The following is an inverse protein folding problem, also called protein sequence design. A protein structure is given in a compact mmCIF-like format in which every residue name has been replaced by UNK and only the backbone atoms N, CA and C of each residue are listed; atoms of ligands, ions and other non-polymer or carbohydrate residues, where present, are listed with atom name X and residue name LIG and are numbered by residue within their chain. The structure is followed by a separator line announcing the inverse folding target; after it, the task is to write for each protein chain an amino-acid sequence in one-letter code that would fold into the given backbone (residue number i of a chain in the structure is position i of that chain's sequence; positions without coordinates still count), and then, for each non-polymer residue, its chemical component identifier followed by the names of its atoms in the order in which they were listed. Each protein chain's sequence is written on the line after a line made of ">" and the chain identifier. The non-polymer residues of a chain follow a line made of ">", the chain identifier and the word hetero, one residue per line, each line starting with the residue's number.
data_IF_391904056788
#
_entry.id   IF_391904056788
#
_cell.length_a   1.000
_cell.length_b   1.000
_cell.length_c   1.000
_cell.angle_alpha   90.00
_cell.angle_beta   90.00
_cell.angle_gamma   90.00
#
_symmetry.space_group_name_H-M   'P 1'
#
loop_
_entity.id
_entity.type
_entity.pdbx_description
1 polymer ?
#
# COMPACT_ATOMS: atom_id res chain seq x y z
N UNK A 1 8.80 -20.76 13.41
CA UNK A 1 9.85 -20.86 12.01
C UNK A 1 10.18 -22.14 11.99
N UNK A 2 10.30 -22.77 10.69
CA UNK A 2 10.55 -23.79 10.16
C UNK A 2 11.98 -24.04 10.93
N UNK A 3 12.49 -25.46 11.33
CA UNK A 3 13.85 -25.88 12.02
C UNK A 3 14.92 -25.27 11.02
N UNK A 4 15.84 -24.26 11.60
CA UNK A 4 16.90 -23.49 10.46
C UNK A 4 16.59 -22.64 9.85
N UNK A 5 15.91 -22.19 10.27
CA UNK A 5 15.36 -20.87 9.69
C UNK A 5 16.44 -19.61 10.99
N UNK A 6 17.24 -18.49 10.79
CA UNK A 6 17.71 -17.37 11.37
C UNK A 6 16.95 -15.99 10.93
N UNK A 7 16.19 -15.90 12.21
CA UNK A 7 15.55 -14.18 12.58
C UNK A 7 16.07 -13.83 13.59
N UNK A 8 16.52 -12.52 13.20
CA UNK A 8 16.71 -11.57 13.86
C UNK A 8 16.54 -10.28 14.15
N UNK A 9 16.07 -9.90 15.69
CA UNK A 9 15.09 -8.69 16.00
C UNK A 9 16.06 -8.00 16.12
N UNK A 10 16.01 -7.02 15.92
CA UNK A 10 16.36 -5.31 16.76
C UNK A 10 18.11 -5.14 15.65
N UNK A 11 18.38 -6.04 14.33
CA UNK A 11 18.87 -5.64 13.55
C UNK A 11 18.52 -4.77 13.00
N UNK A 12 19.08 -3.68 11.95
CA UNK A 12 18.85 -3.07 11.16
C UNK A 12 20.24 -3.42 10.02
N UNK A 13 19.85 -3.45 8.71
CA UNK A 13 20.25 -3.35 7.68
C UNK A 13 20.79 -1.87 7.03
N UNK A 14 22.06 -2.25 6.83
CA UNK A 14 22.42 -0.67 6.79
C UNK A 14 22.89 -0.76 4.94
N UNK A 15 23.13 -1.77 3.75
CA UNK A 15 23.70 -0.98 2.72
C UNK A 15 23.83 -2.98 2.13
N UNK A 16 23.29 -3.34 1.09
CA UNK A 16 23.54 -4.28 0.26
C UNK A 16 24.67 -3.85 -0.81
N UNK A 17 25.70 -4.87 -1.18
CA UNK A 17 26.89 -4.56 -2.15
C UNK A 17 27.01 -5.66 -2.68
N UNK A 18 27.71 -5.82 -4.10
CA UNK A 18 27.33 -6.84 -5.12
C UNK A 18 26.43 -7.40 -5.51
N UNK A 19 25.52 -6.80 -5.96
CA UNK A 19 24.38 -7.30 -6.44
C UNK A 19 24.62 -8.01 -7.99
N UNK A 20 25.78 -8.03 -8.34
CA UNK A 20 25.93 -8.45 -9.91
C UNK A 20 27.08 -9.82 -9.72
N UNK A 21 27.37 -9.49 -8.39
CA UNK A 21 28.25 -10.89 -7.96
C UNK A 21 27.46 -12.54 -7.67
N UNK A 22 27.97 -13.32 -7.71
CA UNK A 22 27.39 -14.53 -7.06
C UNK A 22 26.90 -14.51 -5.80
N UNK A 23 27.88 -13.65 -4.57
CA UNK A 23 27.20 -13.59 -3.45
C UNK A 23 27.35 -12.28 -3.22
N UNK A 24 26.18 -11.70 -3.04
CA UNK A 24 26.00 -10.21 -2.57
C UNK A 24 25.98 -10.39 -0.80
N UNK A 25 26.21 -8.88 -0.74
CA UNK A 25 26.83 -8.90 0.84
C UNK A 25 25.34 -8.02 1.59
N UNK A 26 25.14 -8.40 2.64
CA UNK A 26 24.16 -7.42 3.42
C UNK A 26 25.01 -6.86 4.74
N UNK A 27 24.90 -5.37 5.08
CA UNK A 27 25.77 -5.08 5.55
C UNK A 27 24.77 -4.57 7.06
N UNK A 28 24.72 -4.35 8.19
CA UNK A 28 23.76 -4.33 9.01
C UNK A 28 24.77 -4.25 10.50
N UNK A 29 23.73 -3.52 11.46
CA UNK A 29 24.03 -3.18 13.00
C UNK A 29 23.45 -3.56 13.46
N UNK A 30 23.32 -4.42 14.77
CA UNK A 30 22.73 -5.33 15.94
C UNK A 30 22.37 -4.29 17.05
N UNK A 31 21.53 -4.99 17.66
CA UNK A 31 21.01 -3.84 18.78
C UNK A 31 22.01 -2.97 19.86
N UNK A 32 22.85 -3.30 19.83
CA UNK A 32 24.55 -3.56 20.81
C UNK A 32 24.95 -2.96 20.08
N UNK A 33 25.21 -2.19 18.67
CA UNK A 33 26.03 -2.02 18.08
C UNK A 33 27.10 -2.98 17.01
N UNK A 34 26.60 -4.34 17.57
CA UNK A 34 27.71 -5.21 16.86
C UNK A 34 27.44 -4.68 15.10
N UNK A 35 28.30 -5.01 14.17
CA UNK A 35 28.33 -5.03 12.72
C UNK A 35 28.35 -6.09 12.51
N UNK A 36 27.73 -6.71 11.41
CA UNK A 36 27.37 -7.31 10.65
C UNK A 36 27.75 -7.60 9.51
N UNK A 37 28.34 -8.64 8.90
CA UNK A 37 28.51 -8.77 7.28
C UNK A 37 27.65 -10.08 6.87
N UNK A 38 26.68 -10.61 6.32
CA UNK A 38 26.00 -11.34 5.74
C UNK A 38 26.29 -11.95 4.04
N UNK A 39 27.11 -12.54 3.65
CA UNK A 39 27.18 -13.35 2.46
C UNK A 39 25.88 -14.36 2.50
N UNK A 40 25.35 -13.94 1.16
CA UNK A 40 24.02 -14.38 0.68
C UNK A 40 24.01 -15.12 -1.00
N UNK A 41 23.43 -16.03 -0.88
CA UNK A 41 23.35 -16.09 -2.46
C UNK A 41 22.48 -15.79 -3.39
N UNK A 42 21.60 -15.29 -2.64
CA UNK A 42 20.41 -13.96 -3.07
C UNK A 42 19.50 -13.41 -1.61
N UNK A 43 19.99 -12.01 -1.87
CA UNK A 43 18.95 -11.16 -1.12
C UNK A 43 17.79 -10.68 -1.53
N UNK A 44 16.69 -10.47 -0.58
CA UNK A 44 15.31 -10.13 -1.17
C UNK A 44 15.07 -8.65 0.11
N UNK A 45 15.14 -7.60 -0.84
CA UNK A 45 14.07 -6.37 -0.48
C UNK A 45 13.08 -6.11 -0.41
N UNK A 46 12.86 -6.60 1.33
CA UNK A 46 11.33 -6.45 2.03
C UNK A 46 11.18 -5.47 2.74
N UNK A 47 12.05 -4.93 2.79
CA UNK A 47 12.12 -3.77 4.20
C UNK A 47 11.69 -2.00 3.80
N UNK A 48 10.74 -2.40 3.56
CA UNK A 48 9.24 -0.84 3.73
C UNK A 48 9.83 0.38 2.47
N UNK A 49 9.22 0.99 2.70
CA UNK A 49 9.37 1.93 1.52
C UNK A 49 10.52 3.12 1.81
N UNK A 50 11.21 3.33 2.78
CA UNK A 50 12.52 3.57 3.06
C UNK A 50 13.67 2.58 2.46
N UNK A 51 13.27 1.76 1.37
CA UNK A 51 14.38 0.29 1.03
C UNK A 51 15.19 0.99 1.02
N UNK A 52 16.53 0.43 1.54
CA UNK A 52 18.38 0.11 1.35
C UNK A 52 18.60 -0.76 0.07
N UNK A 53 18.17 -1.66 0.13
CA UNK A 53 18.15 -2.95 -1.16
C UNK A 53 17.46 -1.85 -2.51
N UNK A 54 16.78 -1.39 -2.16
CA UNK A 54 16.30 -0.54 -3.43
C UNK A 54 17.62 0.48 -4.32
N UNK A 55 18.08 0.77 -2.98
CA UNK A 55 19.94 1.37 -3.63
C UNK A 55 20.88 0.58 -4.41
N UNK A 56 20.96 -0.79 -4.09
CA UNK A 56 21.77 -1.73 -4.58
C UNK A 56 21.26 -1.92 -6.17
N UNK A 57 19.59 -2.18 -6.03
CA UNK A 57 18.66 -2.57 -7.80
C UNK A 57 18.87 -1.26 -8.84
N UNK A 58 18.53 0.38 -7.89
CA UNK A 58 18.39 0.97 -8.85
C UNK A 58 19.08 1.99 -9.40
N UNK A 59 20.13 2.30 -8.00
CA UNK A 59 21.04 3.19 -7.76
C UNK A 59 21.23 4.17 -7.06
N UNK A 60 19.74 4.28 -6.85
CA UNK A 60 19.01 4.97 -5.81
C UNK A 60 18.17 4.48 -4.75
N UNK A 61 17.54 5.10 -3.41
CA UNK A 61 16.52 5.05 -2.82
C UNK A 61 15.59 5.70 -3.42
N UNK A 62 15.14 6.53 -4.11
CA UNK A 62 14.25 7.52 -4.85
C UNK A 62 14.45 6.50 -6.28
N UNK A 63 15.01 5.34 -6.87
CA UNK A 63 15.22 5.07 -8.50
C UNK A 63 13.76 5.01 -8.40
N UNK A 64 12.76 5.69 -9.01
CA UNK A 64 11.50 4.92 -9.47
C UNK A 64 10.49 6.18 -10.14
N UNK A 65 9.11 5.66 -10.09
CA UNK A 65 8.25 6.62 -10.51
C UNK A 65 7.26 7.09 -9.21
N UNK A 66 7.11 8.31 -9.06
CA UNK A 66 6.70 8.76 -7.78
C UNK A 66 5.45 9.89 -8.42
N UNK A 67 4.54 10.03 -7.26
CA UNK A 67 3.58 10.91 -7.06
C UNK A 67 2.61 10.83 -6.00
N UNK A 68 3.18 12.24 -5.44
CA UNK A 68 2.12 12.62 -4.13
C UNK A 68 0.77 13.18 -4.00
N UNK A 69 -0.24 13.05 -3.59
CA UNK A 69 -1.43 13.44 -3.80
C UNK A 69 -1.61 14.82 -3.07
N UNK A 70 -2.38 15.55 -3.05
CA UNK A 70 -2.96 16.95 -2.86
C UNK A 70 -3.94 17.08 -1.41
N UNK A 71 -4.08 15.72 -0.80
CA UNK A 71 -4.86 15.42 0.10
C UNK A 71 -4.43 13.85 1.12
N UNK A 72 -5.29 14.13 2.84
CA UNK A 72 -4.25 13.29 3.24
C UNK A 72 -5.83 12.29 3.89
N UNK A 73 -5.70 11.76 4.40
CA UNK A 73 -6.55 10.85 5.65
C UNK A 73 -6.92 11.36 7.06
N UNK A 74 -7.37 11.90 7.69
CA UNK A 74 -7.22 12.25 8.66
C UNK A 74 -7.90 10.70 9.31
N UNK A 75 -7.14 9.96 10.17
CA UNK A 75 -7.69 8.49 10.54
C UNK A 75 -7.53 8.95 12.39
N UNK A 76 -9.15 8.25 12.67
CA UNK A 76 -9.55 7.61 14.18
C UNK A 76 -9.57 6.26 14.78
N UNK A 77 -9.28 5.81 15.30
CA UNK A 77 -9.91 4.80 16.20
C UNK A 77 -10.28 5.14 17.08
N UNK A 78 -11.92 4.30 17.74
CA UNK A 78 -12.58 4.96 18.49
C UNK A 78 -13.50 3.53 18.74
N UNK A 79 -13.73 4.08 20.38
CA UNK A 79 -14.31 2.45 21.15
C UNK A 79 -16.10 2.40 21.17
N UNK A 80 -16.49 1.82 19.85
CA UNK A 80 -17.75 1.98 19.55
C UNK A 80 -18.23 0.91 18.95
N UNK A 81 -19.50 0.12 19.23
CA UNK A 81 -19.95 -0.52 17.94
C UNK A 81 -19.88 -0.41 16.60
N UNK A 82 -20.06 -1.38 15.28
CA UNK A 82 -20.08 -0.81 14.16
C UNK A 82 -20.79 -0.17 14.00
N UNK A 83 -20.88 0.92 12.85
CA UNK A 83 -21.87 1.96 12.53
C UNK A 83 -22.76 1.60 11.53
N UNK A 84 -22.25 0.52 10.66
CA UNK A 84 -22.83 -0.02 9.76
C UNK A 84 -21.98 -1.49 9.70
N UNK A 85 -23.35 -2.99 8.84
CA UNK A 85 -23.09 -4.31 8.88
C UNK A 85 -21.67 -3.99 7.62
N UNK A 86 -22.03 -3.32 6.95
CA UNK A 86 -20.58 -2.89 5.89
C UNK A 86 -19.54 -1.84 5.47
N UNK A 87 -18.66 -1.68 5.03
CA UNK A 87 -17.66 -0.85 4.48
C UNK A 87 -18.31 0.24 4.02
N UNK A 88 -18.23 1.61 4.70
CA UNK A 88 -18.19 2.61 3.90
C UNK A 88 -17.78 3.68 3.17
N UNK A 89 -17.67 3.62 2.05
CA UNK A 89 -16.82 4.80 1.26
C UNK A 89 -17.77 5.40 0.73
N UNK A 90 -17.32 6.88 1.23
CA UNK A 90 -18.04 8.13 1.16
C UNK A 90 -17.96 8.96 -0.01
N UNK A 91 -18.40 9.53 -0.94
CA UNK A 91 -17.90 10.63 -1.64
C UNK A 91 -18.89 12.20 -1.57
N UNK A 92 -18.75 13.23 -1.09
CA UNK A 92 -19.87 14.19 -0.44
C UNK A 92 -19.38 15.34 -0.63
N UNK A 93 -19.90 16.63 -0.77
CA UNK A 93 -19.31 17.87 -1.07
C UNK A 93 -18.52 18.36 -0.12
N UNK A 94 -18.07 17.84 1.02
CA UNK A 94 -17.22 18.17 2.16
C UNK A 94 -16.11 17.54 1.98
N UNK A 95 -15.53 16.46 0.95
CA UNK A 95 -15.11 15.39 0.38
C UNK A 95 -15.46 13.93 0.99
N UNK A 96 -13.97 13.05 1.11
CA UNK A 96 -14.27 11.84 1.34
C UNK A 96 -14.63 11.56 2.87
N UNK A 97 -15.39 10.48 3.11
CA UNK A 97 -15.18 9.18 4.25
C UNK A 97 -15.21 7.97 3.88
N UNK A 98 -14.34 7.69 4.93
CA UNK A 98 -14.84 5.97 4.99
C UNK A 98 -14.47 5.73 6.32
N UNK A 99 -15.90 4.45 6.87
CA UNK A 99 -16.07 3.57 7.87
C UNK A 99 -15.81 2.27 8.11
N UNK A 100 -15.75 2.01 8.74
CA UNK A 100 -15.04 0.52 8.70
C UNK A 100 -14.51 -0.04 10.87
N UNK A 101 -15.22 -1.27 10.59
CA UNK A 101 -15.48 -1.76 12.02
C UNK A 101 -13.64 -2.80 11.87
N UNK A 102 -13.35 -2.50 13.35
CA UNK A 102 -12.04 -3.52 13.47
C UNK A 102 -12.45 -4.38 14.13
N UNK A 103 -13.59 -4.51 14.77
CA UNK A 103 -13.72 -5.79 16.06
C UNK A 103 -15.36 -4.88 16.32
N UNK A 104 -16.12 -5.79 17.21
CA UNK A 104 -17.44 -5.88 17.48
C UNK A 104 -17.57 -4.20 18.55
N UNK A 105 -16.40 -3.92 18.87
CA UNK A 105 -16.35 -2.40 20.04
C UNK A 105 -15.54 -1.96 19.26
N UNK A 106 -14.76 -2.06 18.52
CA UNK A 106 -13.96 -0.82 17.76
C UNK A 106 -13.98 -0.62 16.54
N UNK A 107 -14.19 0.69 15.89
CA UNK A 107 -14.47 0.90 14.06
C UNK A 107 -13.39 1.84 14.45
N UNK A 108 -12.50 2.08 12.64
CA UNK A 108 -11.57 2.95 12.21
C UNK A 108 -12.30 3.67 11.44
N UNK A 109 -12.02 5.35 11.55
CA UNK A 109 -12.90 5.89 10.13
C UNK A 109 -11.55 6.81 9.91
N UNK A 110 -11.91 6.87 8.95
CA UNK A 110 -10.98 8.10 8.08
C UNK A 110 -12.03 9.34 7.35
N UNK A 111 -11.73 10.61 7.50
CA UNK A 111 -12.19 11.92 6.49
C UNK A 111 -11.16 12.16 5.83
N UNK A 112 -11.18 12.75 4.52
CA UNK A 112 -10.54 13.57 3.30
C UNK A 112 -9.89 14.96 4.47
N UNK A 113 -8.58 15.24 4.56
CA UNK A 113 -8.09 16.82 5.16
C UNK A 113 -6.92 17.00 4.28
N UNK A 114 -6.61 18.54 5.00
CA UNK A 114 -5.19 18.49 4.29
C UNK A 114 -3.87 17.66 4.76
N UNK A 115 -2.94 17.62 3.56
CA UNK A 115 -1.27 16.74 4.16
C UNK A 115 -1.27 17.11 5.48
N UNK A 116 -1.06 18.71 5.65
CA UNK A 116 -0.43 18.97 6.66
C UNK A 116 -0.89 19.54 7.95
N UNK A 117 -2.38 18.84 8.15
CA UNK A 117 -3.15 19.27 9.78
C UNK A 117 -2.47 18.57 10.41
N UNK A 118 -2.20 18.98 11.42
CA UNK A 118 -2.38 18.65 12.67
C UNK A 118 -3.01 17.93 13.24
N UNK A 119 -2.99 16.49 13.53
CA UNK A 119 -3.60 15.40 14.19
C UNK A 119 -4.34 15.70 15.88
N UNK A 120 -3.67 16.79 16.57
CA UNK A 120 -4.28 17.54 17.86
C UNK A 120 -5.01 18.87 17.24
N UNK A 121 -5.10 19.08 16.18
CA UNK A 121 -5.79 20.55 15.74
C UNK A 121 -7.64 20.42 16.07
N UNK A 122 -7.80 19.65 16.09
CA UNK A 122 -9.67 19.11 16.63
C UNK A 122 -10.05 18.94 17.81
N UNK A 123 -11.09 19.11 17.98
CA UNK A 123 -11.83 18.43 19.68
C UNK A 123 -12.33 17.26 18.92
N UNK A 124 -12.80 16.32 20.04
CA UNK A 124 -13.19 15.04 19.24
C UNK A 124 -15.11 15.12 18.92
N UNK A 125 -15.65 16.35 19.60
CA UNK A 125 -16.79 17.48 18.97
C UNK A 125 -16.80 17.11 17.28
N UNK A 126 -15.72 17.68 17.04
CA UNK A 126 -14.94 18.27 15.57
C UNK A 126 -15.13 17.05 15.11
N UNK A 127 -14.58 15.97 15.17
CA UNK A 127 -13.85 14.92 14.61
C UNK A 127 -15.59 14.33 13.90
N UNK A 128 -16.17 13.87 15.11
CA UNK A 128 -17.58 13.31 15.08
C UNK A 128 -18.32 14.11 14.03
N UNK A 129 -18.66 15.47 13.85
CA UNK A 129 -18.70 16.69 12.99
C UNK A 129 -18.43 16.22 11.79
N UNK A 130 -16.79 16.42 11.40
CA UNK A 130 -16.64 16.36 10.15
C UNK A 130 -16.48 14.79 9.66
N UNK A 131 -17.03 13.87 10.22
CA UNK A 131 -17.22 12.26 9.80
C UNK A 131 -18.77 12.55 9.63
N UNK A 132 -19.68 13.08 10.23
CA UNK A 132 -21.01 12.86 9.97
C UNK A 132 -21.51 13.63 9.19
N UNK A 133 -20.61 14.88 8.69
CA UNK A 133 -21.14 15.69 7.56
C UNK A 133 -20.77 15.05 6.21
N UNK A 134 -19.69 13.96 6.03
CA UNK A 134 -19.43 13.17 5.03
C UNK A 134 -20.02 12.10 4.26
N UNK A 135 -21.45 11.21 5.70
CA UNK A 135 -21.60 9.94 5.98
C UNK A 135 -23.58 10.82 5.95
N UNK A 136 -23.91 10.91 5.19
CA UNK A 136 -25.61 12.05 5.55
C UNK A 136 -26.67 10.62 5.13
N UNK A 137 -26.22 9.71 5.00
CA UNK A 137 -26.92 8.22 5.09
C UNK A 137 -26.84 7.15 6.36
N UNK A 138 -26.07 7.53 6.79
CA UNK A 138 -26.37 6.47 8.32
C UNK A 138 -25.69 7.77 9.24
N UNK A 139 -26.43 7.10 10.48
CA UNK A 139 -25.96 7.72 11.25
C UNK A 139 -24.77 7.07 12.48
N UNK A 140 -23.75 7.49 12.47
CA UNK A 140 -22.36 6.68 13.21
C UNK A 140 -22.72 6.53 14.85
N UNK A 141 -21.76 5.68 14.91
CA UNK A 141 -21.68 5.54 16.26
C UNK A 141 -20.36 6.09 16.88
N UNK A 142 -20.71 7.04 17.94
CA UNK A 142 -19.86 7.43 18.67
C UNK A 142 -19.21 6.76 19.71
N UNK A 143 -17.77 6.99 20.13
CA UNK A 143 -17.29 6.57 21.40
C UNK A 143 -15.65 6.86 21.36
N UNK A 144 -15.25 6.95 23.05
CA UNK A 144 -13.91 7.95 23.00
C UNK A 144 -13.07 7.03 22.08
N UNK A 145 -12.43 8.04 21.76
CA UNK A 145 -10.91 8.32 20.72
C UNK A 145 -9.62 7.83 21.39
N UNK A 146 -9.38 7.05 20.69
CA UNK A 146 -7.82 6.23 21.17
C UNK A 146 -6.30 6.45 20.85
N UNK A 147 -6.97 6.89 19.32
CA UNK A 147 -5.81 7.06 18.11
C UNK A 147 -6.57 8.19 17.26
N UNK A 148 -5.47 8.60 16.99
CA UNK A 148 -5.66 9.91 15.36
C UNK A 148 -4.12 9.62 15.05
N UNK A 149 -4.44 10.38 13.83
CA UNK A 149 -3.29 10.21 12.81
C UNK A 149 -3.51 10.71 11.55
N UNK A 150 -2.50 11.01 10.82
CA UNK A 150 -2.61 11.83 9.22
C UNK A 150 -1.84 11.31 8.62
N UNK A 151 -2.81 10.49 7.09
CA UNK A 151 -2.12 9.06 6.48
C UNK A 151 -2.11 10.05 5.46
N UNK A 152 -1.07 10.61 5.12
CA UNK A 152 -0.39 10.83 3.79
C UNK A 152 -0.23 10.02 2.03
N UNK A 153 -0.96 10.17 1.48
CA UNK A 153 -1.08 8.99 0.11
C UNK A 153 0.20 9.86 -0.81
N UNK A 154 0.84 8.38 -1.18
CA UNK A 154 1.54 8.10 -2.29
C UNK A 154 2.11 7.32 -2.99
N UNK A 155 1.87 7.30 -3.82
CA UNK A 155 2.23 6.06 -4.82
C UNK A 155 4.10 6.10 -5.41
N UNK A 156 4.37 4.70 -5.46
CA UNK A 156 5.59 4.56 -6.06
C UNK A 156 5.95 3.15 -6.49
N UNK A 157 6.68 3.33 -7.80
CA UNK A 157 7.06 1.97 -8.70
C UNK A 157 8.23 1.96 -8.85
N UNK A 158 9.21 1.14 -8.22
CA UNK A 158 11.12 0.96 -8.30
C UNK A 158 10.86 1.36 -10.20
N UNK A 159 11.83 1.62 -10.78
CA UNK A 159 12.19 1.68 -11.83
C UNK A 159 12.67 0.43 -12.39
N UNK A 160 13.03 -0.54 -11.50
CA UNK A 160 13.70 -1.83 -11.72
C UNK A 160 13.30 -2.75 -10.24
N UNK A 161 12.79 -4.03 -10.30
CA UNK A 161 12.30 -4.77 -9.41
C UNK A 161 13.77 -5.67 -9.05
N UNK A 162 14.64 -6.47 -9.62
CA UNK A 162 15.43 -6.70 -9.66
C UNK A 162 16.97 -5.97 -10.35
N UNK A 163 18.05 -6.49 -9.89
CA UNK A 163 19.34 -6.41 -10.07
C UNK A 163 20.56 -7.30 -10.07
N UNK A 164 20.98 -8.30 -10.54
CA UNK A 164 22.20 -9.53 -10.84
C UNK A 164 21.08 -10.23 -9.54
N UNK A 165 21.96 -10.32 -7.84
CA UNK A 165 21.05 -11.50 -7.28
C UNK A 165 20.42 -10.84 -6.08
N UNK A 166 19.85 -9.94 -6.16
CA UNK A 166 18.97 -8.68 -5.61
C UNK A 166 17.81 -8.16 -6.24
N UNK A 167 16.52 -9.05 -5.37
CA UNK A 167 15.04 -8.20 -5.73
C UNK A 167 14.45 -7.79 -4.79
N UNK A 168 13.40 -6.85 -5.02
CA UNK A 168 12.28 -5.88 -4.40
C UNK A 168 10.73 -6.90 -4.12
N UNK A 169 10.61 -6.54 -2.74
CA UNK A 169 9.13 -7.10 -3.10
C UNK A 169 8.18 -5.94 -1.96
N UNK A 170 6.55 -5.97 -2.32
CA UNK A 170 6.24 -5.09 -1.35
C UNK A 170 6.91 -3.52 -1.03
N UNK A 171 6.68 -3.27 -0.11
CA UNK A 171 6.83 -1.63 -0.29
C UNK A 171 7.86 -0.87 -0.70
N UNK A 172 9.33 -2.28 -0.80
CA UNK A 172 10.33 -1.76 -0.84
C UNK A 172 10.30 -1.49 -2.43
N UNK A 173 9.45 -2.52 -3.50
CA UNK A 173 9.38 -2.17 -5.04
C UNK A 173 8.27 -0.96 -5.23
N UNK A 174 6.66 -1.29 -4.56
CA UNK A 174 6.15 -0.20 -5.46
C UNK A 174 4.93 0.31 -3.45
N UNK A 175 4.67 1.30 -3.78
CA UNK A 175 3.65 1.88 -2.67
C UNK A 175 2.15 2.11 -3.48
N UNK A 176 0.93 1.92 -2.89
CA UNK A 176 -0.23 2.81 -3.42
C UNK A 176 -1.10 3.27 -2.72
N UNK A 177 -1.98 4.18 -2.85
CA UNK A 177 -2.74 4.77 -2.47
C UNK A 177 -3.78 3.87 -1.53
N UNK A 178 -3.57 3.68 -0.34
CA UNK A 178 -4.85 3.14 0.90
C UNK A 178 -6.01 2.80 0.19
N UNK A 179 -6.76 3.83 -0.88
CA UNK A 179 -8.65 3.53 -1.12
C UNK A 179 -8.80 2.60 -2.02
N UNK A 180 -7.93 1.76 -2.52
CA UNK A 180 -7.83 0.69 -2.79
C UNK A 180 -7.85 -0.63 -1.81
N UNK A 181 -7.07 -0.72 -0.85
CA UNK A 181 -6.90 -1.87 -0.05
C UNK A 181 -5.67 -2.49 -0.72
N UNK A 182 -5.08 -2.25 -1.56
CA UNK A 182 -4.08 -3.12 -2.58
C UNK A 182 -2.55 -3.95 -1.97
N UNK A 183 -2.46 -2.62 -1.22
CA UNK A 183 -1.08 -2.82 -0.56
C UNK A 183 -0.28 -3.99 -0.12
N UNK A 184 -1.01 -4.66 0.50
CA UNK A 184 -0.28 -5.85 1.45
C UNK A 184 -0.72 -7.29 0.63
N UNK A 185 -2.23 -7.09 0.10
CA UNK A 185 -2.05 -8.02 -0.91
C UNK A 185 -1.19 -8.22 -2.21
N UNK A 186 -0.97 -7.14 -2.91
CA UNK A 186 0.01 -7.24 -3.80
C UNK A 186 1.55 -7.44 -3.20
N UNK A 187 2.34 -6.79 -2.06
CA UNK A 187 3.06 -7.40 -1.59
C UNK A 187 3.15 -8.71 -1.30
N UNK A 188 1.74 -9.70 -0.80
CA UNK A 188 2.21 -11.09 -0.83
C UNK A 188 2.12 -11.66 -1.89
N UNK A 189 1.66 -11.13 -2.99
CA UNK A 189 1.33 -11.43 -4.49
C UNK A 189 3.08 -11.91 -5.01
N UNK A 190 3.94 -10.76 -4.99
CA UNK A 190 5.07 -10.56 -4.77
C UNK A 190 6.13 -11.43 -4.27
N UNK A 191 5.79 -11.90 -2.91
CA UNK A 191 6.44 -13.08 -2.22
C UNK A 191 6.21 -14.33 -2.90
N UNK A 192 5.56 -14.16 -3.11
CA UNK A 192 4.83 -15.71 -3.93
C UNK A 192 5.60 -15.94 -5.67
N UNK A 193 5.56 -14.78 -6.09
CA UNK A 193 5.92 -14.99 -7.43
C UNK A 193 7.39 -15.18 -7.69
N UNK A 194 8.30 -14.26 -6.34
CA UNK A 194 9.97 -14.19 -6.29
C UNK A 194 9.74 -15.44 -5.27
N UNK A 195 9.73 -16.25 -5.01
CA UNK A 195 9.55 -17.56 -4.13
C UNK A 195 9.97 -18.77 -4.91
N UNK A 196 8.76 -18.66 -6.13
CA UNK A 196 8.58 -19.83 -7.30
C UNK A 196 9.69 -19.66 -7.77
N UNK A 197 10.10 -18.10 -8.40
CA UNK A 197 11.53 -17.59 -9.06
C UNK A 197 12.34 -18.58 -8.32
N UNK A 198 12.82 -18.04 -7.26
CA UNK A 198 14.27 -19.17 -6.30
C UNK A 198 14.10 -20.01 -6.10
N UNK A 199 13.02 -20.92 -6.08
CA UNK A 199 13.13 -22.17 -5.51
C UNK A 199 13.42 -22.88 -6.96
N UNK A 200 12.73 -22.69 -8.17
CA UNK A 200 13.89 -22.60 -9.78
C UNK A 200 15.00 -22.61 -9.64
N UNK A 201 15.55 -21.39 -9.25
CA UNK A 201 17.08 -20.67 -9.57
C UNK A 201 17.72 -22.00 -8.95
N UNK A 202 17.32 -21.99 -7.18
CA UNK A 202 18.51 -23.14 -6.31
C UNK A 202 18.45 -24.38 -6.17
N UNK A 203 17.21 -24.61 -6.59
CA UNK A 203 16.85 -26.39 -6.12
C UNK A 203 16.39 -26.79 -7.74
N UNK A 204 17.12 -26.05 -9.06
CA UNK A 204 16.72 -26.76 -10.28
C UNK A 204 17.95 -26.07 -11.14
N UNK A 205 18.50 -25.37 -10.68
CA UNK A 205 19.34 -24.32 -11.52
C UNK A 205 18.83 -23.66 -12.93
N UNK A 206 17.63 -22.89 -12.52
CA UNK A 206 16.83 -22.14 -13.78
C UNK A 206 16.32 -21.07 -13.60
N UNK A 207 16.87 -20.16 -13.94
CA UNK A 207 17.00 -18.74 -14.30
C UNK A 207 15.98 -18.27 -14.76
N UNK A 208 15.37 -18.77 -15.71
CA UNK A 208 14.49 -18.27 -16.47
C UNK A 208 13.05 -17.18 -15.46
N UNK A 209 12.40 -18.26 -14.75
CA UNK A 209 11.61 -17.75 -13.75
C UNK A 209 12.21 -16.44 -12.69
N UNK A 210 13.03 -16.38 -12.78
CA UNK A 210 13.80 -15.28 -12.13
C UNK A 210 14.00 -13.90 -12.67
N UNK A 211 13.98 -14.17 -14.32
CA UNK A 211 14.81 -13.53 -15.23
C UNK A 211 13.07 -12.51 -15.67
N UNK A 212 12.11 -13.54 -15.56
CA UNK A 212 10.72 -13.16 -15.88
C UNK A 212 9.96 -12.39 -14.63
N UNK A 213 10.37 -12.68 -13.56
CA UNK A 213 9.79 -12.07 -11.99
C UNK A 213 9.90 -10.70 -12.36
N UNK A 214 10.47 -9.75 -13.06
CA UNK A 214 10.04 -8.45 -13.14
C UNK A 214 9.38 -8.04 -14.08
N UNK A 215 8.84 -8.57 -14.81
CA UNK A 215 7.89 -8.58 -15.79
C UNK A 215 6.77 -8.41 -15.36
N UNK A 216 6.45 -9.49 -14.72
CA UNK A 216 5.42 -10.25 -14.40
C UNK A 216 4.72 -10.18 -13.09
N UNK A 217 6.01 -9.50 -12.41
CA UNK A 217 5.20 -8.09 -11.06
C UNK A 217 4.64 -7.38 -11.52
N UNK A 218 5.37 -6.22 -12.51
CA UNK A 218 5.42 -4.83 -12.88
C UNK A 218 4.01 -4.97 -13.66
N UNK A 219 3.66 -6.37 -14.70
CA UNK A 219 2.01 -5.69 -15.01
C UNK A 219 1.13 -5.94 -13.71
N UNK A 220 1.37 -6.78 -12.69
CA UNK A 220 0.34 -6.02 -11.28
C UNK A 220 0.40 -5.20 -11.18
N UNK A 221 1.60 -4.91 -10.41
CA UNK A 221 2.14 -3.65 -9.93
C UNK A 221 1.14 -2.56 -10.39
N UNK A 222 1.10 -2.14 -12.09
CA UNK A 222 0.42 -1.30 -12.65
C UNK A 222 -1.43 -1.07 -12.49
N UNK A 223 -1.84 -2.64 -12.58
CA UNK A 223 -3.32 -2.32 -12.72
C UNK A 223 -3.60 -2.28 -11.17
N UNK A 224 -2.61 -2.43 -10.06
CA UNK A 224 -3.05 -2.66 -8.54
C UNK A 224 -2.54 -0.70 -8.50
N UNK A 225 -1.53 0.02 -8.81
CA UNK A 225 -1.40 1.25 -9.12
C UNK A 225 -2.41 2.35 -9.59
N UNK A 226 -3.40 1.58 -10.97
CA UNK A 226 -4.28 2.26 -11.80
C UNK A 226 -5.86 2.02 -10.60
N UNK A 227 -5.95 0.95 -10.42
CA UNK A 227 -7.20 0.86 -9.40
C UNK A 227 -7.20 1.96 -8.40
N UNK A 228 -6.50 1.46 -7.47
CA UNK A 228 -5.92 2.73 -6.51
C UNK A 228 -5.78 3.74 -6.79
N UNK A 229 -5.19 4.60 -7.71
CA UNK A 229 -5.36 5.51 -8.26
C UNK A 229 -6.90 6.57 -8.43
N UNK A 230 -7.50 5.26 -9.76
CA UNK A 230 -8.94 5.62 -9.73
C UNK A 230 -10.08 5.91 -8.66
N UNK A 231 -9.61 4.63 -8.02
CA UNK A 231 -10.96 4.43 -7.17
C UNK A 231 -10.30 6.09 -6.02
N UNK A 232 -9.36 6.49 -6.15
CA UNK A 232 -9.03 7.70 -5.11
C UNK A 232 -9.21 8.96 -5.71
N UNK A 233 -8.78 8.90 -7.09
CA UNK A 233 -9.59 10.38 -7.90
C UNK A 233 -11.64 10.30 -7.95
N UNK A 234 -11.83 8.93 -8.09
CA UNK A 234 -13.49 8.64 -8.13
C UNK A 234 -14.34 9.70 -6.82
N UNK A 235 -13.26 9.47 -5.13
CA UNK A 235 -14.24 9.62 -4.67
C UNK A 235 -13.29 10.77 -3.27
N UNK A 236 -12.20 11.28 -3.93
CA UNK A 236 -11.59 12.13 -3.71
C UNK A 236 -11.61 13.46 -4.10
N UNK A 237 -12.21 14.85 -2.94
CA UNK A 237 -12.03 16.13 -4.21
C UNK A 237 -10.76 16.76 -4.16
N UNK A 238 -10.47 17.08 -4.59
CA UNK A 238 -9.24 17.75 -5.09
C UNK A 238 -9.34 19.45 -4.45
N UNK A 239 -7.98 19.91 -4.08
CA UNK A 239 -8.32 21.51 -3.52
C UNK A 239 -8.92 22.49 -4.76
N UNK A 240 -8.28 22.18 -5.23
CA UNK A 240 -8.28 22.43 -6.98
C UNK A 240 -9.72 22.56 -7.82
N UNK A 241 -10.20 21.67 -7.34
CA UNK A 241 -11.45 20.96 -8.33
C UNK A 241 -12.40 22.27 -7.97
N UNK A 242 -12.96 22.32 -9.57
CA UNK A 242 -14.24 23.29 -10.05
C UNK A 242 -15.54 22.32 -9.89
N UNK A 243 -16.75 23.01 -10.26
CA UNK A 243 -17.73 22.60 -9.91
C UNK A 243 -18.05 21.55 -10.58
N UNK A 244 -17.25 22.01 -12.09
CA UNK A 244 -17.41 20.72 -13.43
C UNK A 244 -16.75 20.14 -12.87
N UNK A 245 -15.50 19.51 -12.28
CA UNK A 245 -14.77 18.58 -11.60
C UNK A 245 -15.62 17.67 -10.40
N UNK A 246 -16.10 18.56 -10.14
CA UNK A 246 -17.35 17.75 -9.12
C UNK A 246 -18.07 17.06 -9.82
N UNK A 247 -18.93 17.23 -10.55
CA UNK A 247 -20.29 17.19 -11.82
C UNK A 247 -19.76 15.62 -12.04
N UNK A 248 -18.41 16.09 -12.64
CA UNK A 248 -17.83 14.86 -13.97
C UNK A 248 -17.38 13.82 -12.60
N UNK A 249 -17.16 14.12 -11.52
CA UNK A 249 -16.79 12.95 -10.91
C UNK A 249 -17.92 12.25 -10.30
N UNK A 250 -19.38 12.68 -10.19
CA UNK A 250 -20.52 12.32 -9.41
C UNK A 250 -21.03 11.27 -10.96
N UNK A 251 -20.92 12.14 -12.13
CA UNK A 251 -21.27 11.11 -13.36
C UNK A 251 -20.65 9.97 -13.43
N UNK A 252 -19.24 10.04 -12.87
CA UNK A 252 -18.05 8.91 -12.89
C UNK A 252 -18.89 7.89 -12.19
N UNK A 253 -18.96 8.00 -10.92
CA UNK A 253 -19.53 7.20 -9.83
C UNK A 253 -21.01 6.72 -9.97
N UNK A 254 -21.82 7.47 -11.01
CA UNK A 254 -23.16 7.27 -11.17
C UNK A 254 -22.93 6.04 -12.36
N UNK A 255 -21.56 6.37 -13.32
CA UNK A 255 -21.67 5.48 -14.53
C UNK A 255 -21.25 4.01 -13.82
N UNK A 256 -20.36 3.95 -12.61
CA UNK A 256 -20.14 2.69 -12.04
C UNK A 256 -21.14 1.79 -11.48
N UNK A 257 -21.78 2.59 -10.68
CA UNK A 257 -22.93 1.79 -9.59
C UNK A 257 -24.23 1.65 -10.36
N UNK A 258 -24.55 2.66 -10.99
CA UNK A 258 -25.93 2.53 -12.14
C UNK A 258 -25.52 1.28 -13.49
N UNK A 259 -24.38 0.69 -13.61
CA UNK A 259 -24.54 0.00 -14.55
C UNK A 259 -23.79 -1.23 -13.90
N UNK A 260 -24.37 -2.81 -14.36
CA UNK A 260 -24.16 -3.98 -14.26
C UNK A 260 -22.49 -4.25 -14.34
N UNK A 261 -21.78 -3.70 -15.46
CA UNK A 261 -20.61 -3.55 -16.29
C UNK A 261 -19.41 -3.21 -14.99
N UNK A 262 -19.95 -1.65 -15.19
CA UNK A 262 -19.25 -0.78 -13.85
C UNK A 262 -19.27 -1.42 -12.49
N UNK A 263 -20.05 -1.95 -12.26
CA UNK A 263 -20.49 -2.72 -10.38
C UNK A 263 -19.47 -3.93 -10.50
N UNK A 264 -19.67 -4.48 -11.60
CA UNK A 264 -18.39 -5.94 -11.95
C UNK A 264 -17.04 -5.76 -12.14
N UNK A 265 -16.59 -4.65 -12.95
CA UNK A 265 -15.30 -4.01 -12.85
C UNK A 265 -15.07 -4.18 -11.98
N UNK A 266 -16.09 -2.72 -11.25
CA UNK A 266 -15.09 -2.63 -9.40
C UNK A 266 -15.12 -3.89 -8.56
N UNK A 267 -16.14 -4.38 -8.48
CA UNK A 267 -16.28 -5.89 -7.38
C UNK A 267 -14.68 -6.36 -7.83
N UNK A 268 -14.63 -6.90 -9.21
CA UNK A 268 -13.57 -7.86 -9.61
C UNK A 268 -11.93 -7.09 -9.37
N UNK A 269 -11.81 -6.08 -9.95
CA UNK A 269 -10.72 -5.00 -9.59
C UNK A 269 -10.58 -4.96 -7.92
N UNK A 270 -11.62 -5.03 -7.34
CA UNK A 270 -11.59 -4.43 -5.92
C UNK A 270 -11.44 -5.86 -4.79
N UNK A 271 -11.67 -7.07 -5.40
CA UNK A 271 -11.32 -8.60 -4.79
C UNK A 271 -9.98 -8.68 -5.11
N UNK A 272 -9.52 -8.38 -6.43
CA UNK A 272 -8.14 -8.64 -7.15
C UNK A 272 -8.34 -9.80 -8.12
N UNK A 273 -7.26 -9.32 -9.28
CA UNK A 273 -6.90 -10.57 -10.13
C UNK A 273 -6.36 -12.07 -9.95
N UNK A 274 -7.02 -13.09 -9.90
CA UNK A 274 -6.39 -13.87 -9.93
C UNK A 274 -4.20 -13.81 -10.12
N UNK A 275 -3.48 -14.76 -9.50
CA UNK A 275 -2.22 -15.26 -9.48
C UNK A 275 -1.95 -15.60 -10.97
N UNK A 276 -1.36 -15.18 -11.60
CA UNK A 276 -0.98 -16.18 -12.99
C UNK A 276 0.01 -16.99 -12.16
N UNK A 277 -0.64 -18.28 -12.72
CA UNK A 277 -0.26 -20.16 -12.39
C UNK A 277 1.04 -20.04 -12.84
N UNK A 278 1.20 -19.62 -14.39
CA UNK A 278 2.13 -19.80 -15.67
C UNK A 278 3.22 -18.42 -15.54
N UNK A 279 4.59 -19.21 -15.18
CA UNK A 279 5.88 -18.32 -15.39
C UNK A 279 6.38 -19.12 -16.59
#
# INVERSE_FOLDING_TARGET
>A
LAEGQDLRFGVTADRVEGADSARPRVFATGADGEQLEIDAEFVVGADGSHSIARTAVTGSQTGGYFREYPFAWFGILCEAPPSSDELIYSNSPNGFALISQRSDTVQRMYFQCDPDVDPEAFTEEELWEHLQARVPGTTLKEGPIFQRDVLRFRSFVAHELRHGRVALVGDAAHTVPPTGAKGMNLAVADVILLERALRALLLENDERPLDAYPETASRRIWKAQHFSWWMTSMLHVAPDATDFDRRRQVGELRSVVESEAGRRYLAEAYTGWPLETAL
#
